data_IF_478089056878
#
_entry.id   IF_478089056878
#
_cell.length_a   1.000
_cell.length_b   1.000
_cell.length_c   1.000
_cell.angle_alpha   90.00
_cell.angle_beta   90.00
_cell.angle_gamma   90.00
#
_symmetry.space_group_name_H-M   'P 1'
#
loop_
_entity.id
_entity.type
_entity.pdbx_description
1 polymer ?
#
# COMPACT_ATOMS: atom_id res chain seq x y z
N UNK A 1 12.55 -11.28 19.76
CA UNK A 1 12.03 -11.22 18.40
C UNK A 1 11.04 -9.57 18.91
N UNK A 2 12.19 -8.28 18.49
CA UNK A 2 12.23 -7.10 18.36
C UNK A 2 13.26 -6.71 17.70
N UNK A 3 13.15 -6.27 16.73
CA UNK A 3 13.69 -4.60 16.64
C UNK A 3 13.08 -3.80 15.24
N UNK A 4 13.14 -3.16 15.87
CA UNK A 4 12.09 -1.54 15.14
C UNK A 4 12.33 -0.65 15.33
N UNK A 5 13.52 -0.06 15.19
CA UNK A 5 14.49 0.55 15.60
C UNK A 5 14.42 2.17 14.69
N UNK A 6 13.36 2.53 14.17
CA UNK A 6 12.91 3.37 13.12
C UNK A 6 11.55 3.44 12.86
N UNK A 7 10.80 4.92 13.42
CA UNK A 7 9.11 4.58 13.84
C UNK A 7 8.00 4.40 12.00
N UNK A 8 8.01 3.04 12.49
CA UNK A 8 7.32 2.72 10.98
C UNK A 8 5.54 3.69 11.82
N UNK A 9 5.27 4.02 11.38
CA UNK A 9 4.07 5.12 11.78
C UNK A 9 2.86 4.70 10.68
N UNK A 10 2.40 3.44 11.38
CA UNK A 10 1.38 2.97 11.09
C UNK A 10 0.31 3.00 11.26
N UNK A 11 -0.41 4.55 11.15
CA UNK A 11 -1.28 5.46 11.61
C UNK A 11 -2.74 4.16 10.92
N UNK A 12 -3.14 3.62 11.56
CA UNK A 12 -4.37 3.44 12.41
C UNK A 12 -5.14 4.31 12.93
N UNK A 13 -5.48 5.49 12.00
CA UNK A 13 -6.67 6.15 12.48
C UNK A 13 -8.28 5.26 11.47
N UNK A 14 -8.92 5.30 12.12
CA UNK A 14 -10.10 4.27 11.77
C UNK A 14 -10.37 4.10 10.46
N UNK A 15 -9.99 4.45 9.47
CA UNK A 15 -10.46 4.72 8.27
C UNK A 15 -9.16 3.88 7.02
N UNK A 16 -7.99 4.02 7.22
CA UNK A 16 -6.95 4.08 7.15
C UNK A 16 -5.73 3.62 7.10
N UNK A 17 -5.34 2.54 5.91
CA UNK A 17 -4.24 1.83 5.76
C UNK A 17 -2.86 2.44 4.83
N UNK A 18 -2.00 2.86 5.83
CA UNK A 18 -0.67 3.39 5.12
C UNK A 18 0.50 2.75 5.73
N UNK A 19 1.02 2.61 4.73
CA UNK A 19 2.31 2.36 5.15
C UNK A 19 3.32 3.69 5.01
N UNK A 20 3.35 4.30 5.53
CA UNK A 20 4.12 5.18 5.92
C UNK A 20 5.66 5.02 6.15
N UNK A 21 6.72 5.34 5.47
CA UNK A 21 8.15 5.31 5.62
C UNK A 21 8.97 6.14 5.76
N UNK A 22 8.85 7.05 6.57
CA UNK A 22 9.61 8.15 6.79
C UNK A 22 11.04 7.90 7.73
N UNK A 23 11.91 7.76 6.69
CA UNK A 23 13.59 7.69 7.42
C UNK A 23 14.18 8.61 7.11
N UNK A 24 14.10 9.72 8.24
CA UNK A 24 14.82 10.82 8.36
C UNK A 24 16.12 10.40 8.38
N UNK A 25 17.03 10.49 7.49
CA UNK A 25 18.86 10.19 6.81
C UNK A 25 18.95 8.80 7.53
N UNK A 26 18.18 7.72 7.98
CA UNK A 26 18.51 6.29 8.48
C UNK A 26 18.13 5.67 7.16
N UNK A 27 18.55 3.96 7.43
CA UNK A 27 18.33 3.10 6.20
C UNK A 27 17.44 1.96 7.22
N UNK A 28 16.47 1.30 6.38
CA UNK A 28 16.23 0.51 7.17
C UNK A 28 14.77 -1.00 6.11
N UNK A 29 14.03 -1.33 7.00
CA UNK A 29 13.17 -2.32 6.55
C UNK A 29 11.96 -2.43 7.16
N UNK A 30 11.01 -2.30 6.43
CA UNK A 30 9.55 -2.58 6.60
C UNK A 30 9.36 -4.31 5.50
N UNK A 31 9.01 -5.44 6.58
CA UNK A 31 9.07 -6.68 5.88
C UNK A 31 8.58 -7.30 6.75
N UNK A 32 7.31 -8.66 6.00
CA UNK A 32 6.74 -9.53 6.47
C UNK A 32 5.08 -8.73 7.28
N UNK A 33 4.42 -8.19 6.50
CA UNK A 33 3.65 -7.18 7.07
C UNK A 33 2.39 -7.70 6.19
N UNK A 34 1.08 -8.14 7.62
CA UNK A 34 0.31 -8.63 6.60
C UNK A 34 -1.00 -8.02 7.09
N UNK A 35 -2.51 -7.26 6.41
CA UNK A 35 -3.15 -7.11 6.69
C UNK A 35 -4.05 -7.54 6.25
N UNK A 36 -5.47 -8.16 6.79
CA UNK A 36 -6.57 -9.12 6.78
C UNK A 36 -7.74 -8.63 7.22
N UNK A 37 -8.97 -9.14 6.35
CA UNK A 37 -10.60 -9.17 6.58
C UNK A 37 -10.77 -7.87 6.75
N UNK A 38 -10.33 -6.62 6.46
CA UNK A 38 -10.83 -5.55 6.75
C UNK A 38 -12.12 -4.99 5.82
N UNK A 39 -12.98 -4.35 6.37
CA UNK A 39 -13.60 -3.69 5.81
C UNK A 39 -13.51 -1.79 5.86
N UNK A 40 -14.23 -1.65 4.52
CA UNK A 40 -13.91 -0.10 4.13
C UNK A 40 -14.96 0.61 4.16
N UNK A 41 -15.40 1.54 4.64
CA UNK A 41 -16.41 2.40 4.61
C UNK A 41 -15.61 3.96 3.51
N UNK A 42 -16.11 4.41 2.64
CA UNK A 42 -15.61 5.77 2.32
C UNK A 42 -14.22 5.92 2.11
N UNK A 43 -13.39 5.17 2.36
CA UNK A 43 -12.19 4.95 2.40
C UNK A 43 -11.40 5.78 1.80
N UNK A 44 -10.71 7.02 1.71
CA UNK A 44 -9.70 7.97 0.67
C UNK A 44 -8.22 7.10 0.78
N UNK A 45 -8.35 6.39 -0.46
CA UNK A 45 -7.28 5.88 -1.13
C UNK A 45 -7.11 4.88 -0.18
N UNK A 46 -7.43 3.00 -0.05
CA UNK A 46 -7.44 2.71 0.68
C UNK A 46 -6.16 1.67 1.07
N UNK A 47 -5.64 1.37 0.32
CA UNK A 47 -4.22 0.59 -0.08
C UNK A 47 -3.22 1.43 -0.58
N UNK A 48 -2.30 1.69 0.50
CA UNK A 48 -1.33 2.59 -0.04
C UNK A 48 0.28 2.46 0.79
N UNK A 49 1.25 2.05 -0.51
CA UNK A 49 2.58 2.42 -0.10
C UNK A 49 3.48 3.40 -0.89
N UNK A 50 3.86 4.00 -0.05
CA UNK A 50 4.57 5.15 -0.74
C UNK A 50 5.94 5.84 0.00
N UNK A 51 6.69 5.95 -0.91
CA UNK A 51 8.21 5.65 -0.75
C UNK A 51 8.68 7.01 -1.16
N UNK A 52 8.23 8.05 -2.12
CA UNK A 52 8.46 9.10 -2.62
C UNK A 52 7.50 10.26 -2.01
N UNK A 53 7.05 9.95 -0.61
CA UNK A 53 6.48 11.07 0.37
C UNK A 53 7.84 11.64 0.85
N UNK A 54 7.17 13.00 0.86
CA UNK A 54 8.44 14.48 1.19
C UNK A 54 9.42 15.06 0.22
N UNK A 55 9.44 16.21 0.73
CA UNK A 55 10.34 17.28 -0.17
C UNK A 55 11.50 16.63 -0.02
N UNK A 56 12.47 16.12 -1.01
CA UNK A 56 13.99 15.77 -0.94
C UNK A 56 14.50 14.73 -0.18
N UNK A 57 13.92 13.87 0.33
CA UNK A 57 14.46 12.02 0.79
C UNK A 57 13.53 11.06 -0.25
N UNK A 58 14.42 10.64 -1.13
CA UNK A 58 13.75 9.46 -1.59
C UNK A 58 13.99 8.29 -1.03
N UNK A 59 13.06 7.98 -0.43
CA UNK A 59 12.88 6.72 0.45
C UNK A 59 13.67 5.47 -0.09
N UNK A 60 14.55 5.35 -0.66
CA UNK A 60 15.73 4.31 -1.56
C UNK A 60 16.27 4.04 -0.56
N UNK A 61 16.50 4.58 0.95
CA UNK A 61 17.67 3.70 1.77
C UNK A 61 16.32 2.83 2.56
N UNK A 62 14.98 2.30 2.23
CA UNK A 62 14.48 1.57 3.24
C UNK A 62 13.54 0.08 2.22
N UNK A 63 13.90 -0.90 2.72
CA UNK A 63 13.61 -1.84 1.24
C UNK A 63 11.81 -2.42 2.30
N UNK A 64 11.38 -1.96 1.19
CA UNK A 64 9.88 -3.13 1.51
C UNK A 64 9.28 -4.54 1.12
N UNK A 65 9.27 -5.33 1.41
CA UNK A 65 9.35 -6.60 1.13
C UNK A 65 8.20 -7.37 1.69
N UNK A 66 7.48 -8.58 1.06
CA UNK A 66 6.73 -9.55 1.87
C UNK A 66 5.43 -8.91 2.17
N UNK A 67 4.70 -8.25 2.13
CA UNK A 67 3.79 -7.23 2.32
C UNK A 67 2.45 -7.97 1.72
N UNK A 68 1.52 -7.99 2.47
CA UNK A 68 0.53 -8.91 2.04
C UNK A 68 -0.99 -7.91 2.45
N UNK A 69 -1.98 -8.02 1.50
CA UNK A 69 -3.66 -6.97 1.50
C UNK A 69 -4.50 -8.19 1.64
N UNK A 70 -5.23 -8.85 2.26
CA UNK A 70 -5.98 -9.91 1.67
C UNK A 70 -7.50 -9.71 2.60
N UNK A 71 -8.57 -9.84 1.78
CA UNK A 71 -10.01 -9.58 2.03
C UNK A 71 -10.32 -8.20 2.19
N UNK A 72 -10.14 -7.33 1.38
CA UNK A 72 -10.08 -5.76 1.56
C UNK A 72 -11.18 -5.85 1.16
N UNK A 73 -12.74 -4.96 1.57
CA UNK A 73 -13.99 -5.37 1.34
C UNK A 73 -14.62 -3.88 1.60
N UNK A 74 -15.38 -3.42 0.22
CA UNK A 74 -15.96 -1.91 0.64
C UNK A 74 -15.74 -0.87 -0.29
N UNK A 75 -16.07 0.29 0.04
CA UNK A 75 -15.73 1.39 -0.55
C UNK A 75 -14.59 2.72 -0.36
N UNK A 76 -14.06 3.05 -1.50
CA UNK A 76 -13.03 4.34 -1.64
C UNK A 76 -13.86 5.07 -1.63
N UNK A 77 -13.25 6.35 -0.77
CA UNK A 77 -13.94 7.74 -1.42
C UNK A 77 -13.00 8.93 -2.24
N UNK A 78 -12.03 8.06 -2.56
CA UNK A 78 -11.74 8.46 -3.79
C UNK A 78 -11.62 7.49 -5.29
N UNK A 79 -11.30 7.76 -6.41
CA UNK A 79 -11.15 7.38 -7.06
C UNK A 79 -9.69 6.79 -7.64
N UNK A 80 -8.82 7.00 -7.08
CA UNK A 80 -7.38 5.74 -6.50
C UNK A 80 -7.76 5.07 -5.37
N UNK A 81 -8.24 3.81 -5.25
CA UNK A 81 -8.51 2.68 -4.42
C UNK A 81 -7.05 2.46 -3.70
N UNK A 82 -6.02 1.70 -5.14
CA UNK A 82 -4.63 1.28 -4.61
C UNK A 82 -3.90 2.38 -5.29
N UNK A 83 -2.73 2.52 -4.38
CA UNK A 83 -1.28 3.40 -4.97
C UNK A 83 -0.12 2.87 -3.77
N UNK A 84 0.70 2.29 -4.67
CA UNK A 84 2.03 1.25 -4.65
C UNK A 84 3.25 2.14 -5.34
N UNK A 85 3.25 3.16 -4.99
CA UNK A 85 4.30 4.39 -5.31
C UNK A 85 5.85 3.56 -4.56
N UNK A 86 6.51 3.20 -5.48
CA UNK A 86 7.87 2.41 -4.71
C UNK A 86 9.18 3.47 -5.17
N UNK A 87 9.67 3.42 -4.52
CA UNK A 87 11.43 4.32 -5.08
C UNK A 87 12.05 3.50 -5.91
N UNK A 88 13.40 3.93 -6.46
CA UNK A 88 14.21 3.11 -7.28
C UNK A 88 14.42 2.08 -6.87
N UNK A 89 14.53 1.37 -5.35
CA UNK A 89 14.96 0.42 -4.78
C UNK A 89 13.55 -0.74 -4.83
N UNK A 90 12.40 0.06 -5.13
CA UNK A 90 11.63 -1.13 -5.57
C UNK A 90 10.85 -1.71 -4.25
N UNK A 91 9.28 -2.56 -4.52
CA UNK A 91 9.04 -3.10 -3.10
C UNK A 91 8.98 -4.45 -3.80
N UNK A 92 9.08 -5.70 -2.61
CA UNK A 92 9.15 -6.87 -3.90
C UNK A 92 7.93 -7.79 -3.12
N UNK A 93 7.38 -8.63 -3.31
CA UNK A 93 6.64 -9.81 -3.03
C UNK A 93 5.82 -9.71 -2.13
N UNK A 94 5.22 -8.04 -2.89
CA UNK A 94 4.12 -7.63 -2.83
C UNK A 94 2.22 -8.62 -3.33
N UNK A 95 1.67 -8.54 -2.16
CA UNK A 95 0.41 -9.81 -2.39
C UNK A 95 -0.53 -8.81 -2.04
N UNK A 96 -1.63 -9.23 -2.95
CA UNK A 96 -3.16 -8.33 -2.78
C UNK A 96 -3.80 -9.88 -3.03
N UNK A 97 -4.65 -10.42 -2.64
CA UNK A 97 -5.50 -11.40 -2.35
C UNK A 97 -7.12 -11.03 -2.30
N UNK A 98 -8.05 -11.25 -3.01
CA UNK A 98 -9.19 -11.40 -2.45
C UNK A 98 -9.95 -10.02 -1.98
N UNK A 99 -8.92 -9.02 -2.32
CA UNK A 99 -9.77 -7.76 -2.62
C UNK A 99 -10.96 -7.11 -3.21
N UNK A 100 -11.94 -6.62 -2.66
CA UNK A 100 -12.94 -6.10 -3.58
C UNK A 100 -12.87 -4.51 -3.27
N UNK A 101 -12.30 -3.68 -3.76
CA UNK A 101 -12.70 -2.18 -3.60
C UNK A 101 -13.18 -1.48 -4.54
N UNK A 102 -14.45 -0.86 -4.10
CA UNK A 102 -15.14 -0.42 -5.75
C UNK A 102 -15.27 1.45 -4.45
N UNK A 103 -15.67 1.94 -5.90
CA UNK A 103 -15.68 3.67 -5.49
C UNK A 103 -17.15 3.96 -4.96
N UNK A 104 -16.81 4.72 -3.77
CA UNK A 104 -18.04 5.23 -2.93
C UNK A 104 -19.04 6.35 -4.17
N UNK A 105 -18.23 6.96 -5.38
CA UNK A 105 -18.74 7.33 -6.11
C UNK A 105 -19.99 6.67 -7.43
N UNK A 106 -20.64 7.04 -7.90
CA UNK A 106 -21.49 6.14 -8.78
C UNK A 106 -21.03 6.27 -10.13
N UNK A 107 -20.55 7.24 -9.99
CA UNK A 107 -19.85 7.64 -12.01
C UNK A 107 -18.83 7.32 -12.25
N UNK A 108 -17.54 6.99 -10.81
CA UNK A 108 -16.76 6.76 -11.68
C UNK A 108 -15.78 5.18 -10.75
N UNK A 109 -15.23 4.42 -11.62
CA UNK A 109 -14.76 3.08 -10.98
C UNK A 109 -13.08 3.48 -10.28
N UNK A 110 -13.39 2.84 -9.23
CA UNK A 110 -12.05 2.54 -8.39
C UNK A 110 -11.01 2.33 -9.10
N UNK A 111 -9.68 3.32 -9.11
CA UNK A 111 -8.38 2.47 -9.93
C UNK A 111 -7.55 2.45 -9.41
N UNK A 112 -6.00 2.12 -9.82
CA UNK A 112 -5.25 1.55 -9.13
C UNK A 112 -3.89 2.12 -9.94
N UNK A 113 -2.84 2.53 -8.91
CA UNK A 113 -1.32 3.07 -9.49
C UNK A 113 -0.31 2.44 -9.06
N UNK A 114 0.58 1.79 -9.83
CA UNK A 114 1.50 1.55 -9.02
C UNK A 114 3.14 2.15 -9.83
N UNK A 115 4.08 1.96 -9.59
CA UNK A 115 5.72 2.06 -9.44
C UNK A 115 6.76 1.34 -9.10
N UNK A 116 7.37 0.63 -9.84
CA UNK A 116 8.45 -0.16 -9.06
C UNK A 116 7.85 -0.85 -8.00
N UNK A 117 6.96 -1.36 -8.19
CA UNK A 117 6.59 -2.23 -7.45
C UNK A 117 6.07 -3.81 -7.97
N UNK A 118 6.66 -4.45 -7.16
CA UNK A 118 7.01 -6.27 -7.71
C UNK A 118 5.87 -7.01 -6.67
N UNK A 119 5.68 -8.01 -7.35
CA UNK A 119 4.68 -8.76 -6.87
C UNK A 119 3.11 -9.39 -7.70
N UNK A 120 2.28 -10.11 -6.92
CA UNK A 120 1.17 -10.87 -7.59
C UNK A 120 -0.01 -10.32 -6.65
N UNK A 121 -1.41 -9.60 -7.94
CA UNK A 121 -2.92 -9.32 -7.88
C UNK A 121 -3.59 -10.99 -7.68
N UNK A 122 -4.31 -11.44 -6.92
CA UNK A 122 -5.36 -12.23 -7.12
C UNK A 122 -6.39 -12.23 -6.55
N UNK A 123 -7.75 -12.07 -7.88
CA UNK A 123 -8.88 -11.81 -7.38
C UNK A 123 -9.29 -10.51 -6.57
N UNK A 124 -8.46 -9.75 -7.54
CA UNK A 124 -8.06 -7.78 -6.59
C UNK A 124 -8.94 -6.95 -7.40
N UNK A 125 -9.95 -6.65 -7.08
CA UNK A 125 -10.64 -5.35 -7.89
C UNK A 125 -10.05 -3.85 -6.54
N UNK A 126 -9.97 -2.64 -7.15
CA UNK A 126 -9.64 -2.67 -8.87
C UNK A 126 -8.17 -3.54 -9.21
N UNK A 127 -8.00 -3.87 -10.81
CA UNK A 127 -6.88 -4.72 -11.00
C UNK A 127 -6.01 -3.84 -11.36
N UNK A 128 -4.73 -4.29 -11.15
CA UNK A 128 -3.34 -3.20 -10.80
C UNK A 128 -2.36 -3.78 -12.33
N UNK A 129 -2.76 -3.45 -13.61
CA UNK A 129 -1.62 -4.29 -13.83
C UNK A 129 -0.23 -3.96 -14.56
N UNK A 130 0.17 -2.87 -13.29
CA UNK A 130 1.60 -2.45 -13.27
C UNK A 130 2.33 -3.40 -12.21
N UNK A 131 1.50 -4.11 -11.37
CA UNK A 131 2.16 -5.21 -10.54
C UNK A 131 2.41 -6.44 -11.13
N UNK A 132 3.99 -6.67 -11.37
CA UNK A 132 4.74 -8.01 -12.01
C UNK A 132 5.45 -8.33 -11.38
N UNK A 133 5.77 -9.35 -11.29
CA UNK A 133 6.96 -10.13 -10.44
C UNK A 133 8.36 -9.96 -11.68
#
# INVERSE_FOLDING_TARGET
>A
MQDIRGGVSCILQPLLIFIFIDLDGGSGYAKQITFEQIILVNVRNPIIIDQDYGIGRKGANVSVSSVKFRGFTGTSASGLAIQLNCSSSGCYDILLEQNNIVSAQPEKAASSFCTNAHGTARNTVPNIPCLSN
#
